data_IF_790717506142
#
_entry.id   IF_790717506142
#
_cell.length_a   1.000
_cell.length_b   1.000
_cell.length_c   1.000
_cell.angle_alpha   90.00
_cell.angle_beta   90.00
_cell.angle_gamma   90.00
#
_symmetry.space_group_name_H-M   'P 1'
#
loop_
_entity.id
_entity.type
_entity.pdbx_description
1 polymer ?
#
# COMPACT_ATOMS: atom_id res chain seq x y z
N UNK A 1 -16.10 -1.13 14.51
CA UNK A 1 -14.95 -2.41 14.93
C UNK A 1 -14.43 -2.40 14.05
N UNK A 2 -12.91 -1.90 14.27
CA UNK A 2 -11.82 -2.48 13.49
C UNK A 2 -11.26 -4.03 14.15
N UNK A 3 -10.63 -4.45 12.97
CA UNK A 3 -10.05 -5.61 13.17
C UNK A 3 -8.65 -5.65 12.97
N UNK A 4 -7.97 -6.58 14.62
CA UNK A 4 -6.16 -5.83 14.43
C UNK A 4 -5.76 -6.96 13.57
N UNK A 5 -4.74 -6.65 12.99
CA UNK A 5 -3.61 -7.43 12.00
C UNK A 5 -2.75 -7.80 13.07
N UNK A 6 -2.50 -8.67 13.55
CA UNK A 6 -1.17 -9.21 14.35
C UNK A 6 0.18 -8.89 13.47
N UNK A 7 1.34 -8.65 14.61
CA UNK A 7 2.93 -8.09 13.43
C UNK A 7 2.87 -9.31 12.71
N UNK A 8 3.00 -10.34 13.21
CA UNK A 8 3.20 -11.31 12.38
C UNK A 8 2.52 -12.15 11.06
N UNK A 9 1.73 -11.51 11.00
CA UNK A 9 1.20 -11.46 9.68
C UNK A 9 1.12 -10.10 8.63
N UNK A 10 1.56 -9.21 9.20
CA UNK A 10 2.30 -8.34 8.43
C UNK A 10 3.92 -8.50 8.09
N UNK A 11 4.80 -8.65 9.31
CA UNK A 11 5.95 -9.32 8.64
C UNK A 11 6.56 -9.99 8.08
N UNK A 12 5.38 -10.96 7.64
CA UNK A 12 6.08 -11.84 6.60
C UNK A 12 6.33 -10.83 5.05
N UNK A 13 5.73 -9.42 4.98
CA UNK A 13 6.10 -9.18 3.83
C UNK A 13 6.99 -7.87 4.17
N UNK A 14 7.58 -7.85 2.27
CA UNK A 14 8.25 -6.72 2.64
C UNK A 14 8.16 -5.01 2.66
N UNK A 15 6.96 -5.08 2.24
CA UNK A 15 6.23 -3.77 2.25
C UNK A 15 4.46 -4.03 2.67
N UNK A 16 3.54 -2.62 3.38
CA UNK A 16 2.56 -2.97 3.09
C UNK A 16 1.95 -1.53 2.73
N UNK A 17 0.50 -1.44 2.22
CA UNK A 17 -0.14 0.15 2.24
C UNK A 17 -1.31 -0.51 2.55
N UNK A 18 -2.43 0.42 3.68
CA UNK A 18 -3.60 0.17 3.99
C UNK A 18 -3.83 1.75 2.76
N UNK A 19 -3.77 2.78 2.35
CA UNK A 19 -4.42 4.01 1.38
C UNK A 19 -3.86 4.14 0.05
N UNK A 20 -2.67 3.51 -0.56
CA UNK A 20 -1.86 3.45 -1.68
C UNK A 20 -2.69 2.72 -3.12
N UNK A 21 -3.79 2.71 -2.75
CA UNK A 21 -4.59 1.78 -3.72
C UNK A 21 -6.18 2.32 -4.12
N UNK A 22 -6.57 1.84 -5.86
CA UNK A 22 -7.45 2.74 -6.42
C UNK A 22 -8.71 2.18 -5.76
N UNK A 23 -8.90 0.81 -5.08
CA UNK A 23 -10.23 0.06 -4.32
C UNK A 23 -10.42 1.32 -3.03
N UNK A 24 -11.78 1.42 -3.53
CA UNK A 24 -12.39 2.21 -2.17
C UNK A 24 -12.36 1.34 -0.76
N UNK A 25 -11.68 0.17 -0.89
CA UNK A 25 -11.34 -0.29 0.68
C UNK A 25 -10.27 0.42 1.53
N UNK A 26 -9.55 1.18 0.53
CA UNK A 26 -8.21 1.97 1.27
C UNK A 26 -8.86 3.43 1.43
N UNK A 27 -9.95 3.56 1.20
CA UNK A 27 -10.04 5.05 1.42
C UNK A 27 -10.65 5.03 3.24
N UNK A 28 -10.92 4.07 3.85
CA UNK A 28 -11.18 4.52 5.38
C UNK A 28 -10.08 2.97 5.60
N UNK A 29 -8.89 2.79 5.38
CA UNK A 29 -7.95 1.55 5.49
C UNK A 29 -8.43 0.18 5.70
N UNK A 30 -9.85 0.19 5.13
CA UNK A 30 -10.64 -1.62 5.14
C UNK A 30 -9.88 -2.47 4.53
N UNK A 31 -8.99 -2.22 3.69
CA UNK A 31 -7.76 -3.08 3.63
C UNK A 31 -6.63 -2.86 3.57
N UNK A 32 -5.91 -3.92 2.89
CA UNK A 32 -4.15 -3.83 3.08
C UNK A 32 -3.78 -4.34 2.02
N UNK A 33 -3.01 -3.34 1.04
CA UNK A 33 -2.08 -4.28 0.16
C UNK A 33 -0.75 -4.71 0.55
N UNK A 34 -0.42 -6.04 0.64
CA UNK A 34 0.96 -6.51 1.17
C UNK A 34 1.66 -7.34 0.04
N UNK A 35 3.51 -6.47 0.02
CA UNK A 35 4.23 -6.96 -1.00
C UNK A 35 4.97 -7.87 -0.04
N UNK A 36 4.93 -9.38 -1.08
CA UNK A 36 5.83 -9.76 -0.25
C UNK A 36 7.64 -9.37 -0.58
N UNK A 37 7.76 -8.97 -1.48
CA UNK A 37 9.16 -8.46 -2.19
C UNK A 37 9.12 -7.88 -2.76
N UNK A 38 10.08 -6.24 -3.11
CA UNK A 38 10.39 -5.54 -4.90
C UNK A 38 11.29 -5.92 -5.08
N UNK A 39 11.95 -6.57 -6.29
CA UNK A 39 12.67 -6.79 -7.14
C UNK A 39 13.17 -5.43 -7.78
N UNK A 40 14.29 -4.76 -7.63
CA UNK A 40 14.84 -3.87 -8.48
C UNK A 40 14.08 -4.02 -9.92
N UNK A 41 14.60 -5.34 -10.59
CA UNK A 41 14.43 -6.21 -11.73
C UNK A 41 13.56 -6.70 -12.07
N UNK A 42 12.00 -6.54 -11.30
CA UNK A 42 11.31 -7.77 -11.66
C UNK A 42 9.87 -7.23 -10.34
N UNK A 43 8.87 -8.37 -10.29
CA UNK A 43 7.97 -7.64 -9.64
C UNK A 43 8.35 -9.47 -9.14
N UNK A 44 7.81 -9.38 -7.51
CA UNK A 44 7.17 -10.41 -6.76
C UNK A 44 6.13 -11.58 -7.41
N UNK A 45 6.27 -13.29 -7.82
CA UNK A 45 5.13 -13.64 -7.57
C UNK A 45 4.65 -14.73 -6.94
N UNK A 46 5.30 -14.19 -5.56
CA UNK A 46 5.19 -15.52 -4.47
C UNK A 46 3.94 -14.73 -3.71
N UNK A 47 2.58 -15.76 -3.48
CA UNK A 47 1.44 -15.26 -2.73
C UNK A 47 1.68 -16.00 -1.51
N UNK A 48 2.73 -15.26 -0.52
CA UNK A 48 2.32 -16.01 1.08
C UNK A 48 0.90 -16.01 1.79
N UNK A 49 0.39 -16.82 2.33
CA UNK A 49 -0.93 -16.44 2.85
C UNK A 49 -0.71 -15.40 4.15
N UNK A 50 -1.64 -14.22 4.32
CA UNK A 50 -1.42 -13.65 5.53
C UNK A 50 -1.78 -13.94 6.70
N UNK A 51 -2.37 -15.31 6.90
CA UNK A 51 -3.79 -16.11 7.86
C UNK A 51 -3.05 -17.33 7.82
N UNK A 52 -3.50 -17.95 8.72
CA UNK A 52 -4.37 -19.67 8.94
C UNK A 52 -5.18 -19.40 8.65
N UNK A 53 -6.14 -20.77 8.48
CA UNK A 53 -7.50 -21.19 8.16
C UNK A 53 -7.56 -22.28 7.17
N UNK A 54 -8.99 -22.57 6.99
CA UNK A 54 -9.74 -23.03 6.00
C UNK A 54 -10.20 -22.54 4.55
N UNK A 55 -9.79 -22.56 2.84
CA UNK A 55 -10.02 -22.41 1.51
C UNK A 55 -11.96 -22.31 1.95
N UNK A 56 -12.36 -21.20 1.74
CA UNK A 56 -13.86 -21.56 1.44
C UNK A 56 -14.13 -21.65 0.21
N UNK A 57 -13.82 -21.07 -0.49
CA UNK A 57 -13.63 -20.71 -2.11
C UNK A 57 -12.63 -20.06 -2.72
N UNK A 58 -12.21 -20.25 -4.15
CA UNK A 58 -11.47 -19.25 -4.92
C UNK A 58 -12.57 -18.95 -6.23
N UNK A 59 -12.57 -18.19 -6.41
CA UNK A 59 -13.47 -17.07 -7.49
C UNK A 59 -12.43 -16.75 -8.62
N UNK A 60 -12.60 -17.03 -10.19
CA UNK A 60 -12.34 -16.15 -11.09
C UNK A 60 -13.32 -15.06 -11.94
N UNK A 61 -12.81 -13.82 -11.75
CA UNK A 61 -12.80 -12.73 -12.53
C UNK A 61 -12.40 -12.21 -13.05
N UNK A 62 -12.94 -11.25 -14.32
CA UNK A 62 -12.67 -10.55 -15.22
C UNK A 62 -12.06 -9.64 -15.13
N UNK A 63 -10.62 -8.99 -15.72
CA UNK A 63 -10.14 -8.05 -15.12
C UNK A 63 -10.62 -7.00 -16.56
N UNK A 64 -10.51 -6.11 -15.92
CA UNK A 64 -9.90 -4.65 -17.41
C UNK A 64 -8.95 -4.81 -18.49
N UNK A 65 -9.34 -5.28 -20.02
CA UNK A 65 -7.79 -5.19 -20.69
C UNK A 65 -6.83 -4.69 -20.44
N UNK A 66 -5.70 -4.92 -20.12
CA UNK A 66 -4.26 -4.27 -20.31
C UNK A 66 -3.68 -4.97 -21.06
N UNK A 67 -2.81 -4.54 -21.96
CA UNK A 67 -1.47 -5.23 -22.48
C UNK A 67 -0.49 -6.05 -21.57
N UNK A 68 -0.12 -5.43 -20.74
CA UNK A 68 0.39 -6.19 -19.62
C UNK A 68 -0.20 -7.00 -18.14
N UNK A 69 -1.55 -7.75 -18.47
CA UNK A 69 -2.65 -8.16 -18.03
C UNK A 69 -2.71 -9.11 -18.12
N UNK A 70 -3.45 -10.25 -17.94
CA UNK A 70 -3.96 -11.36 -17.99
C UNK A 70 -5.46 -10.73 -17.99
N UNK A 71 -6.02 -12.01 -18.98
CA UNK A 71 -8.19 -11.03 -18.48
C UNK A 71 -8.40 -12.09 -17.72
N UNK A 72 -7.90 -12.56 -16.88
CA UNK A 72 -8.82 -12.90 -15.53
C UNK A 72 -7.63 -12.45 -14.41
N UNK A 73 -8.53 -12.19 -13.14
CA UNK A 73 -7.95 -11.75 -11.91
C UNK A 73 -8.86 -12.65 -10.22
N UNK A 74 -8.45 -12.86 -9.42
CA UNK A 74 -9.20 -13.85 -8.78
C UNK A 74 -9.42 -13.17 -7.32
N UNK A 75 -10.57 -14.07 -6.57
CA UNK A 75 -10.60 -13.38 -5.39
C UNK A 75 -10.71 -15.29 -4.42
N UNK A 76 -9.81 -15.12 -3.37
CA UNK A 76 -9.89 -15.99 -2.60
C UNK A 76 -10.96 -16.17 -1.24
N UNK A 77 -11.18 -16.53 -0.63
CA UNK A 77 -11.84 -16.30 0.43
C UNK A 77 -11.18 -17.51 1.41
N UNK A 78 -10.75 -17.15 2.61
CA UNK A 78 -10.39 -18.01 3.48
C UNK A 78 -11.26 -17.44 5.38
N UNK A 79 -11.44 -18.53 5.95
CA UNK A 79 -12.20 -18.72 7.49
C UNK A 79 -10.72 -18.79 8.16
N UNK A 80 -10.50 -17.73 9.02
CA UNK A 80 -9.57 -17.44 9.73
C UNK A 80 -9.59 -18.72 11.35
N UNK A 81 -8.53 -19.13 11.43
CA UNK A 81 -8.68 -19.37 12.66
C UNK A 81 -8.15 -18.83 13.63
N UNK A 82 -7.46 -17.30 13.18
CA UNK A 82 -6.95 -16.70 14.10
C UNK A 82 -5.91 -15.98 14.05
N UNK A 83 -4.79 -15.62 15.31
CA UNK A 83 -5.16 -15.09 16.13
C UNK A 83 -6.00 -14.09 16.64
N UNK A 84 -6.44 -13.85 17.99
CA UNK A 84 -7.34 -12.68 18.42
C UNK A 84 -8.54 -12.32 17.45
N UNK A 85 -8.43 -11.30 17.00
CA UNK A 85 -10.19 -10.63 16.14
C UNK A 85 -10.01 -11.07 15.09
N UNK A 86 -9.04 -11.97 14.61
CA UNK A 86 -9.27 -12.39 13.18
C UNK A 86 -10.07 -13.70 13.46
N UNK A 87 -10.11 -14.69 14.66
CA UNK A 87 -10.77 -15.67 14.59
C UNK A 87 -12.11 -15.88 14.21
N UNK A 88 -12.51 -16.40 13.14
CA UNK A 88 -13.80 -16.88 12.28
C UNK A 88 -13.94 -15.94 11.55
N UNK A 89 -13.15 -14.47 11.10
CA UNK A 89 -13.63 -13.52 9.73
C UNK A 89 -13.04 -14.42 8.67
N UNK A 90 -14.12 -14.25 7.89
CA UNK A 90 -13.88 -13.98 6.49
C UNK A 90 -12.49 -13.19 5.43
N UNK A 91 -11.10 -13.87 6.00
CA UNK A 91 -10.59 -12.79 4.90
C UNK A 91 -10.74 -13.11 2.95
N UNK A 92 -10.55 -11.67 2.45
CA UNK A 92 -10.83 -11.68 1.29
C UNK A 92 -9.28 -11.45 0.56
N UNK A 93 -8.62 -12.76 -0.13
CA UNK A 93 -7.45 -12.14 -0.96
C UNK A 93 -7.38 -12.00 -2.66
N UNK A 94 -6.95 -10.91 -2.64
CA UNK A 94 -7.25 -10.82 -4.16
C UNK A 94 -5.82 -10.75 -4.80
N UNK A 95 -5.66 -10.95 -6.13
CA UNK A 95 -4.37 -10.89 -6.89
C UNK A 95 -3.64 -12.12 -7.31
N UNK A 96 -4.55 -13.39 -7.01
CA UNK A 96 -3.39 -14.64 -6.68
C UNK A 96 -4.12 -15.57 -7.45
N UNK A 97 -3.86 -16.11 -8.33
CA UNK A 97 -3.95 -17.12 -9.74
C UNK A 97 -3.81 -18.45 -8.73
N UNK A 98 -4.85 -19.13 -7.63
CA UNK A 98 -4.77 -20.06 -6.56
C UNK A 98 -4.12 -21.07 -7.03
N UNK A 99 -3.40 -22.02 -6.47
CA UNK A 99 -3.45 -23.26 -6.38
C UNK A 99 -3.86 -24.12 -5.30
N UNK A 100 -4.69 -23.61 -4.59
CA UNK A 100 -5.40 -24.15 -3.44
C UNK A 100 -7.14 -24.24 -3.79
N UNK A 101 -7.66 -25.08 -3.03
CA UNK A 101 -8.84 -25.59 -3.15
C UNK A 101 -9.87 -25.30 -2.14
N UNK A 102 -11.08 -25.14 -1.99
CA UNK A 102 -12.09 -25.10 -1.62
C UNK A 102 -11.74 -25.89 -0.28
N UNK A 103 -12.23 -26.19 0.87
CA UNK A 103 -11.84 -27.46 1.65
C UNK A 103 -10.48 -27.35 2.65
N UNK A 104 -9.44 -27.07 1.60
CA UNK A 104 -8.04 -26.98 2.34
C UNK A 104 -7.83 -26.07 3.12
N UNK A 105 -7.03 -26.74 4.02
CA UNK A 105 -6.18 -26.00 5.40
C UNK A 105 -4.90 -25.79 4.59
N UNK A 106 -4.58 -24.35 5.25
CA UNK A 106 -3.50 -23.32 4.85
C UNK A 106 -3.29 -22.51 5.92
N UNK A 107 -1.86 -23.06 6.56
CA UNK A 107 -0.81 -21.81 7.21
C UNK A 107 -0.80 -20.40 6.87
N UNK A 108 -0.65 -19.24 7.38
CA UNK A 108 0.19 -18.17 7.48
C UNK A 108 1.57 -18.90 6.94
N UNK A 109 2.34 -17.98 5.53
CA UNK A 109 3.42 -18.08 5.02
C UNK A 109 2.92 -19.09 4.08
N UNK A 110 2.10 -19.75 3.74
CA UNK A 110 1.64 -21.06 3.03
C UNK A 110 1.72 -20.38 1.71
N UNK A 111 1.66 -20.89 0.55
CA UNK A 111 1.45 -20.56 -0.44
C UNK A 111 0.28 -20.53 -1.19
N UNK A 112 -0.47 -19.49 -1.43
CA UNK A 112 -1.34 -19.66 -2.02
C UNK A 112 -1.68 -19.60 -3.61
N UNK A 113 -0.50 -19.72 -4.25
CA UNK A 113 -0.73 -19.61 -5.57
C UNK A 113 0.64 -18.17 -6.38
N UNK A 114 0.27 -17.42 -7.27
CA UNK A 114 1.05 -17.05 -8.09
C UNK A 114 0.34 -15.65 -7.95
N UNK A 115 1.02 -14.58 -8.04
CA UNK A 115 0.66 -12.99 -8.06
C UNK A 115 -0.01 -12.96 -9.34
N UNK A 116 -0.78 -12.33 -9.55
CA UNK A 116 -1.23 -11.55 -10.75
C UNK A 116 -0.83 -10.26 -10.93
N UNK A 117 -0.64 -9.88 -12.28
CA UNK A 117 -0.72 -8.30 -12.55
C UNK A 117 -1.95 -8.37 -13.08
N UNK A 118 -2.67 -7.75 -11.93
CA UNK A 118 -4.09 -7.05 -12.40
C UNK A 118 -4.47 -6.09 -13.92
N UNK A 119 -5.32 -6.05 -14.34
CA UNK A 119 -5.60 -5.63 -15.38
C UNK A 119 -6.13 -3.98 -14.72
N UNK A 120 -6.62 -3.96 -13.28
CA UNK A 120 -6.97 -2.78 -12.27
C UNK A 120 -5.63 -1.84 -11.40
N UNK A 121 -4.70 -2.49 -12.05
CA UNK A 121 -3.02 -1.64 -11.27
C UNK A 121 -2.82 -0.90 -12.50
N UNK A 122 -2.40 0.60 -11.93
CA UNK A 122 -1.50 1.04 -12.38
C UNK A 122 -0.06 0.67 -12.59
N UNK A 123 0.70 1.52 -13.94
CA UNK A 123 1.78 1.05 -14.77
C UNK A 123 2.67 1.11 -13.38
N UNK A 124 2.79 1.62 -12.26
CA UNK A 124 3.95 1.99 -11.31
C UNK A 124 3.50 0.95 -10.46
N UNK A 125 2.22 0.01 -10.15
CA UNK A 125 1.93 -0.56 -8.83
C UNK A 125 2.84 -2.04 -9.00
N UNK A 126 3.50 -2.51 -7.71
CA UNK A 126 3.79 -3.41 -8.11
C UNK A 126 2.80 -4.74 -7.39
N UNK A 127 3.16 -6.17 -7.84
CA UNK A 127 2.32 -7.39 -7.41
C UNK A 127 2.46 -6.89 -6.27
N UNK A 128 1.15 -7.34 -5.40
CA UNK A 128 0.60 -7.57 -3.67
C UNK A 128 -0.59 -8.43 -3.74
N UNK A 129 -0.70 -8.87 -2.92
CA UNK A 129 -1.50 -9.02 -2.04
C UNK A 129 -2.91 -8.26 -1.93
N UNK A 130 -3.58 -7.89 -2.04
CA UNK A 130 -5.31 -7.13 -1.42
C UNK A 130 -6.04 -7.97 -0.95
N UNK A 131 -6.10 -7.62 0.63
CA UNK A 131 -6.42 -8.56 1.70
C UNK A 131 -7.62 -7.20 2.53
N UNK A 132 -8.37 -7.88 3.10
CA UNK A 132 -9.83 -7.13 3.45
C UNK A 132 -10.59 -8.84 4.17
N UNK A 133 -10.81 -7.68 5.90
CA UNK A 133 -11.57 -8.97 6.36
C UNK A 133 -13.19 -8.56 6.92
N UNK A 134 -13.67 -9.53 6.82
CA UNK A 134 -15.56 -9.38 6.71
C UNK A 134 -16.01 -10.57 8.08
N UNK A 135 -17.02 -10.35 9.10
CA UNK A 135 -17.76 -11.20 9.73
C UNK A 135 -18.30 -12.15 8.76
N UNK A 136 -18.44 -13.67 9.27
CA UNK A 136 -19.55 -14.66 8.30
C UNK A 136 -20.83 -14.21 7.89
N UNK A 137 -21.34 -13.25 8.71
CA UNK A 137 -22.44 -12.89 7.94
C UNK A 137 -22.72 -12.17 6.86
N UNK A 138 -21.78 -11.45 6.99
CA UNK A 138 -21.64 -10.43 5.55
C UNK A 138 -21.29 -10.83 4.15
N UNK A 139 -21.98 -10.20 3.21
CA UNK A 139 -21.24 -10.89 1.85
C UNK A 139 -20.01 -10.83 1.36
N UNK A 140 -19.41 -12.09 1.35
CA UNK A 140 -17.96 -11.97 1.13
C UNK A 140 -17.78 -11.30 -0.32
N UNK A 141 -18.46 -11.11 -1.46
CA UNK A 141 -18.37 -11.19 -2.73
C UNK A 141 -18.30 -9.39 -3.32
N UNK A 142 -19.03 -8.10 -2.28
CA UNK A 142 -19.00 -7.36 -2.68
C UNK A 142 -17.70 -6.46 -2.22
N UNK A 143 -17.52 -6.03 -3.35
CA UNK A 143 -16.08 -4.64 -3.14
C UNK A 143 -15.98 -4.12 -2.01
N UNK A 144 -16.79 -3.68 -1.27
CA UNK A 144 -17.20 -2.71 -0.48
C UNK A 144 -17.81 -3.57 1.03
N UNK A 145 -17.33 -2.89 2.13
CA UNK A 145 -17.68 -3.63 3.37
C UNK A 145 -17.07 -4.51 4.06
N UNK A 146 -15.78 -4.42 3.90
CA UNK A 146 -14.49 -4.96 4.74
C UNK A 146 -14.33 -4.34 6.09
N UNK A 147 -14.02 -4.85 6.75
CA UNK A 147 -13.70 -4.10 8.44
C UNK A 147 -12.41 -3.14 8.24
N UNK A 148 -12.21 -2.18 8.81
CA UNK A 148 -11.40 -1.07 9.07
C UNK A 148 -10.69 -1.75 10.02
N UNK A 149 -8.88 -1.95 9.42
CA UNK A 149 -7.56 -2.86 9.60
C UNK A 149 -6.87 -1.95 10.67
N UNK A 150 -6.61 -2.17 12.08
CA UNK A 150 -5.28 -1.44 13.07
C UNK A 150 -4.29 -2.25 12.76
N UNK A 151 -2.85 -2.28 12.91
CA UNK A 151 -2.03 -3.14 12.97
C UNK A 151 -1.40 -3.10 13.82
N UNK A 152 -0.62 -4.39 14.77
CA UNK A 152 0.39 -4.63 16.04
C UNK A 152 1.90 -4.21 15.48
N UNK A 153 2.07 -4.21 14.39
CA UNK A 153 3.54 -4.54 13.99
C UNK A 153 3.69 -2.74 14.35
N UNK A 154 5.29 -2.86 14.85
CA UNK A 154 5.91 -1.51 15.57
C UNK A 154 6.13 -1.08 14.05
N UNK A 155 5.88 0.68 14.17
CA UNK A 155 6.00 1.48 12.74
C UNK A 155 7.10 2.70 13.64
N UNK A 156 7.90 2.96 12.67
CA UNK A 156 8.47 3.96 13.23
C UNK A 156 8.45 4.93 11.83
N UNK A 157 8.57 6.18 11.86
CA UNK A 157 8.27 7.87 11.14
C UNK A 157 9.70 8.01 10.43
N UNK A 158 10.11 8.12 9.36
CA UNK A 158 11.40 8.69 9.12
C UNK A 158 11.57 10.32 8.37
N UNK A 159 12.34 10.94 9.12
CA UNK A 159 12.45 12.05 8.73
C UNK A 159 12.61 11.89 6.96
N UNK A 160 12.45 13.11 6.41
CA UNK A 160 12.47 13.28 4.58
C UNK A 160 12.50 14.59 4.41
N UNK A 161 13.61 15.44 3.99
CA UNK A 161 13.35 16.70 3.35
C UNK A 161 13.08 17.02 2.18
N UNK A 162 12.81 16.22 1.30
CA UNK A 162 12.22 16.43 -0.04
C UNK A 162 13.48 16.03 -0.54
N UNK A 163 14.46 15.39 -0.78
CA UNK A 163 16.11 15.70 -1.16
C UNK A 163 15.95 14.18 -1.24
N UNK A 164 17.04 13.65 -2.52
CA UNK A 164 17.89 12.30 -2.42
C UNK A 164 18.30 12.37 -4.21
N UNK A 165 18.96 10.86 -4.11
CA UNK A 165 19.45 10.82 -5.55
C UNK A 165 18.39 9.51 -6.09
N UNK A 166 18.81 9.28 -7.00
CA UNK A 166 17.81 8.05 -7.83
C UNK A 166 18.50 7.06 -7.73
N UNK A 167 18.17 6.18 -7.28
CA UNK A 167 18.76 4.80 -7.13
C UNK A 167 18.01 3.84 -7.87
N UNK A 168 17.12 3.73 -8.81
CA UNK A 168 16.55 2.78 -9.57
C UNK A 168 15.25 3.68 -10.17
N UNK A 169 14.98 2.99 -11.22
CA UNK A 169 14.08 3.69 -12.13
C UNK A 169 12.91 2.91 -12.98
N UNK A 170 12.06 2.92 -12.85
CA UNK A 170 11.02 2.26 -13.60
C UNK A 170 10.33 2.65 -14.65
N UNK A 171 9.23 1.95 -15.85
CA UNK A 171 9.04 3.05 -16.58
C UNK A 171 8.81 4.16 -16.45
N UNK A 172 7.63 4.14 -15.05
CA UNK A 172 6.60 4.89 -14.55
C UNK A 172 6.53 5.54 -13.19
N UNK A 173 7.94 5.46 -12.96
CA UNK A 173 8.07 5.91 -11.39
C UNK A 173 9.53 5.89 -11.27
N UNK A 174 10.45 6.39 -10.30
CA UNK A 174 11.79 6.43 -9.79
C UNK A 174 11.86 6.24 -8.48
N UNK A 175 12.75 5.58 -7.45
CA UNK A 175 13.11 5.47 -6.28
C UNK A 175 14.58 6.35 -6.05
N UNK A 176 14.54 7.20 -4.85
CA UNK A 176 15.55 7.82 -4.20
C UNK A 176 16.03 6.88 -2.88
N UNK A 177 17.36 7.15 -2.81
CA UNK A 177 18.04 7.04 -1.67
C UNK A 177 17.93 7.04 -0.16
N UNK A 178 16.82 7.93 -0.54
CA UNK A 178 15.97 8.45 0.98
C UNK A 178 14.69 8.89 1.24
N UNK A 179 14.35 8.61 2.30
CA UNK A 179 14.62 8.30 3.49
C UNK A 179 15.74 6.70 3.70
N UNK A 180 16.59 6.62 4.55
CA UNK A 180 16.98 5.32 4.85
C UNK A 180 16.56 4.71 5.52
N UNK A 181 16.12 3.38 5.87
CA UNK A 181 15.66 2.09 6.59
C UNK A 181 16.80 2.01 7.91
N UNK A 182 16.67 2.55 8.91
CA UNK A 182 18.01 2.25 9.84
C UNK A 182 18.42 0.84 10.28
N UNK A 183 17.20 -0.30 10.77
CA UNK A 183 17.46 -1.46 10.84
C UNK A 183 16.58 -2.02 10.20
N UNK A 184 16.64 -2.69 9.03
CA UNK A 184 16.16 -3.24 7.78
C UNK A 184 15.61 -5.27 8.65
N UNK A 185 14.47 -5.48 8.62
CA UNK A 185 13.97 -6.51 9.54
C UNK A 185 13.45 -6.49 10.61
N UNK A 186 14.08 -5.43 10.66
CA UNK A 186 13.37 -4.93 12.42
C UNK A 186 11.96 -4.74 12.93
N UNK A 187 11.46 -3.50 12.27
CA UNK A 187 9.97 -3.07 12.27
C UNK A 187 10.08 -2.27 10.81
N UNK A 188 8.36 -2.01 10.92
CA UNK A 188 8.01 -1.00 9.75
C UNK A 188 8.62 0.40 9.78
N UNK A 189 8.98 0.70 8.68
CA UNK A 189 9.14 2.82 8.84
C UNK A 189 8.50 3.07 7.58
N UNK A 190 8.03 4.17 7.53
CA UNK A 190 7.43 5.52 6.17
C UNK A 190 8.04 6.45 6.60
N UNK A 191 7.39 7.36 5.50
CA UNK A 191 7.88 8.74 5.42
C UNK A 191 6.78 9.48 6.42
N UNK A 192 7.62 10.53 7.15
CA UNK A 192 7.14 10.61 8.45
C UNK A 192 6.80 12.19 7.95
N UNK A 193 5.31 12.90 7.96
CA UNK A 193 4.69 13.85 8.33
C UNK A 193 5.13 14.83 9.50
N UNK A 194 5.09 16.58 9.02
CA UNK A 194 5.10 17.13 9.95
C UNK A 194 5.12 17.42 11.49
N UNK A 195 4.00 16.91 11.69
CA UNK A 195 3.25 16.48 12.78
C UNK A 195 3.70 14.83 13.34
N UNK A 196 4.79 14.57 12.64
CA UNK A 196 5.32 12.89 13.26
C UNK A 196 4.79 11.77 12.79
N UNK A 197 3.56 11.48 12.51
CA UNK A 197 2.60 10.23 11.96
C UNK A 197 3.63 10.07 10.49
N UNK A 198 3.23 8.39 9.97
CA UNK A 198 3.78 8.33 8.65
C UNK A 198 2.68 8.32 7.88
N UNK A 199 2.92 8.76 6.53
CA UNK A 199 2.56 9.28 5.26
C UNK A 199 2.14 7.60 4.72
N UNK A 200 0.96 7.45 3.93
CA UNK A 200 0.47 6.54 4.12
C UNK A 200 -0.78 6.68 2.41
N UNK A 201 -0.52 6.19 1.21
CA UNK A 201 -0.90 7.17 -0.12
C UNK A 201 -0.12 7.47 -0.86
N UNK A 202 -1.58 7.43 -2.32
CA UNK A 202 -0.94 8.27 -3.59
C UNK A 202 -1.14 9.50 -3.32
N UNK A 203 0.09 10.31 -2.79
CA UNK A 203 -0.28 11.40 -3.18
C UNK A 203 0.13 12.00 -4.52
N UNK A 204 -0.92 13.17 -5.45
CA UNK A 204 -2.30 13.05 -5.20
C UNK A 204 -3.12 12.55 -5.97
N UNK A 205 -2.56 11.31 -6.70
CA UNK A 205 -2.81 10.55 -7.45
C UNK A 205 -4.23 9.40 -7.38
N UNK A 206 -4.52 9.40 -6.34
CA UNK A 206 -5.59 8.74 -5.49
C UNK A 206 -6.33 9.87 -4.67
N UNK A 207 -7.62 9.30 -4.31
CA UNK A 207 -8.76 10.59 -4.17
C UNK A 207 -8.09 10.73 -2.47
N UNK A 208 -7.54 9.96 -1.45
CA UNK A 208 -7.23 10.15 -0.21
C UNK A 208 -6.06 9.37 -0.12
N UNK A 209 -5.45 9.70 1.68
CA UNK A 209 -4.74 9.01 1.85
C UNK A 209 -4.65 8.52 3.39
N UNK A 210 -3.88 8.47 3.93
CA UNK A 210 -3.46 8.22 5.50
C UNK A 210 -2.57 8.57 6.62
N UNK A 211 -2.85 8.83 7.55
CA UNK A 211 -1.64 9.15 8.55
C UNK A 211 -1.91 8.08 10.07
N UNK A 212 -0.43 6.84 9.95
CA UNK A 212 -0.43 5.69 11.07
C UNK A 212 0.68 6.24 11.79
N UNK A 213 0.45 5.46 13.09
CA UNK A 213 0.49 5.83 14.22
C UNK A 213 -0.15 6.92 14.86
N UNK A 214 -1.32 7.42 14.36
CA UNK A 214 -2.12 8.83 15.50
C UNK A 214 -3.05 7.82 16.16
N UNK A 215 -3.36 8.68 17.01
CA UNK A 215 -4.12 8.07 18.24
C UNK A 215 -5.12 9.28 18.58
N UNK A 216 -5.08 10.25 17.55
CA UNK A 216 -6.13 11.51 18.25
C UNK A 216 -7.19 11.91 17.40
N UNK A 217 -8.16 12.26 18.29
CA UNK A 217 -9.53 12.80 17.98
C UNK A 217 -9.49 13.95 17.21
N UNK A 218 -10.40 14.00 16.00
CA UNK A 218 -10.79 15.14 15.33
C UNK A 218 -9.54 15.41 13.89
N UNK A 219 -10.24 16.83 13.31
CA UNK A 219 -9.25 17.49 11.98
C UNK A 219 -8.00 17.78 12.30
N UNK A 220 -6.79 17.18 11.72
CA UNK A 220 -5.80 18.23 11.77
C UNK A 220 -4.97 17.79 10.33
N UNK A 221 -4.37 18.92 10.28
CA UNK A 221 -3.21 19.49 8.93
C UNK A 221 -2.52 18.78 9.13
N UNK A 222 -2.39 18.06 7.74
CA UNK A 222 -1.01 17.58 7.45
C UNK A 222 -0.24 17.83 6.44
N UNK A 223 1.20 18.25 7.21
CA UNK A 223 2.28 18.68 6.31
C UNK A 223 3.39 17.76 5.98
N UNK A 224 4.18 18.18 4.45
CA UNK A 224 5.36 17.56 4.69
C UNK A 224 6.29 18.65 4.23
N UNK A 225 7.10 18.60 4.92
CA UNK A 225 8.43 19.87 4.43
C UNK A 225 8.22 21.31 4.63
N UNK A 226 6.80 21.23 5.14
CA UNK A 226 6.17 22.86 5.56
C UNK A 226 5.04 22.73 4.29
N UNK A 227 5.27 22.07 3.64
CA UNK A 227 4.19 21.97 2.43
C UNK A 227 2.76 21.04 2.74
N UNK A 228 1.66 21.91 2.50
CA UNK A 228 0.56 21.27 3.18
C UNK A 228 -0.18 20.26 2.39
N UNK A 229 -0.52 19.22 2.46
CA UNK A 229 -1.09 18.24 1.95
C UNK A 229 -2.34 17.77 2.04
N UNK A 230 -3.36 18.08 2.92
CA UNK A 230 -4.55 18.11 3.09
C UNK A 230 -4.97 18.53 5.01
N UNK A 231 -5.78 17.44 4.98
CA UNK A 231 -6.62 17.40 6.10
C UNK A 231 -7.06 15.95 6.86
N UNK A 232 -6.14 15.36 7.91
CA UNK A 232 -6.84 14.60 8.29
C UNK A 232 -8.27 14.32 9.43
N UNK A 233 -8.87 13.30 9.18
CA UNK A 233 -9.30 12.99 10.16
C UNK A 233 -9.91 11.24 10.75
N UNK A 234 -9.62 11.25 11.83
CA UNK A 234 -8.99 10.20 12.74
C UNK A 234 -7.31 10.01 11.69
N UNK A 235 -7.53 8.92 10.76
CA UNK A 235 -6.32 8.41 10.15
C UNK A 235 -6.28 8.80 8.64
N UNK A 236 -7.58 8.88 8.22
CA UNK A 236 -8.02 9.48 6.93
C UNK A 236 -6.98 10.98 6.37
N UNK A 237 -6.66 10.77 5.79
CA UNK A 237 -6.81 12.30 5.06
C UNK A 237 -7.40 12.42 3.87
N UNK A 238 -8.04 13.70 3.28
CA UNK A 238 -8.45 14.08 2.30
C UNK A 238 -7.29 15.16 2.28
N UNK A 239 -7.00 14.95 0.40
CA UNK A 239 -5.66 15.52 -0.20
C UNK A 239 -6.24 16.95 -0.31
N UNK A 240 -5.68 18.15 -0.19
CA UNK A 240 -6.07 19.18 -0.68
C UNK A 240 -5.56 19.21 -3.12
N UNK A 241 -5.96 19.83 -3.27
CA UNK A 241 -5.78 20.07 -4.69
C UNK A 241 -4.38 20.64 -4.57
N UNK A 242 -3.39 19.56 -4.89
CA UNK A 242 -1.94 19.75 -5.26
C UNK A 242 -0.93 19.08 -6.30
N UNK A 243 -0.29 19.64 -6.24
CA UNK A 243 0.83 19.23 -7.23
C UNK A 243 2.31 19.20 -6.51
N UNK A 244 2.92 17.90 -6.99
CA UNK A 244 4.00 16.97 -6.66
C UNK A 244 4.78 18.05 -7.88
N UNK A 245 5.93 18.40 -7.45
CA UNK A 245 7.20 18.85 -8.43
C UNK A 245 8.64 18.00 -7.67
N UNK A 246 9.61 17.68 -8.71
CA UNK A 246 10.48 17.25 -8.55
C UNK A 246 11.71 17.97 -9.92
N UNK A 247 12.45 18.53 -9.13
CA UNK A 247 13.61 19.61 -9.58
C UNK A 247 12.63 20.60 -9.84
N UNK A 248 11.75 21.57 -9.44
CA UNK A 248 10.57 22.27 -9.98
C UNK A 248 9.48 21.93 -10.32
N UNK A 249 9.58 20.83 -11.43
CA UNK A 249 8.69 20.42 -12.85
C UNK A 249 7.25 19.67 -11.72
N UNK A 250 6.47 19.67 -12.88
CA UNK A 250 5.46 18.52 -11.90
C UNK A 250 5.71 17.24 -12.37
N UNK A 251 5.60 16.37 -11.31
CA UNK A 251 4.90 14.86 -11.86
C UNK A 251 4.20 14.16 -11.05
N UNK A 252 3.37 13.00 -11.44
CA UNK A 252 1.90 12.69 -11.35
C UNK A 252 2.15 12.71 -9.45
N UNK A 253 3.52 12.17 -8.98
CA UNK A 253 2.79 12.44 -7.63
C UNK A 253 3.96 11.40 -6.50
N UNK A 254 3.37 11.21 -5.43
CA UNK A 254 4.64 10.64 -4.43
C UNK A 254 3.63 8.98 -4.18
N UNK A 255 4.72 7.93 -4.50
CA UNK A 255 3.50 6.59 -3.57
C UNK A 255 4.11 6.49 -2.18
N UNK A 256 3.21 6.60 -1.13
CA UNK A 256 3.93 6.11 0.15
C UNK A 256 3.49 4.90 0.54
N UNK A 257 4.17 4.40 1.03
CA UNK A 257 3.72 3.20 2.21
C UNK A 257 4.83 2.87 3.46
N UNK A 258 4.48 1.72 4.04
CA UNK A 258 5.45 1.48 4.85
C UNK A 258 6.46 -0.01 4.30
N UNK A 259 7.48 0.40 4.27
CA UNK A 259 8.41 -0.86 4.19
C UNK A 259 9.20 -1.07 5.91
N UNK A 260 9.81 -2.73 5.25
CA UNK A 260 10.44 -3.16 6.29
C UNK A 260 12.13 -3.74 5.90
N UNK A 261 11.73 -3.57 4.78
CA UNK A 261 13.11 -3.34 3.33
C UNK A 261 14.29 -2.97 3.85
N UNK A 262 15.51 -2.95 3.09
CA UNK A 262 16.37 -2.46 3.26
C UNK A 262 16.17 -1.49 1.65
N UNK A 263 15.66 -1.63 1.14
CA UNK A 263 16.13 -0.82 -0.27
C UNK A 263 14.23 0.39 0.03
N UNK A 264 14.33 0.99 1.50
CA UNK A 264 13.28 1.79 1.43
C UNK A 264 14.10 3.27 0.81
N UNK A 265 13.17 3.81 0.27
CA UNK A 265 13.02 5.44 0.06
C UNK A 265 11.86 6.08 -0.70
N UNK A 266 12.20 7.38 -1.05
CA UNK A 266 10.80 7.82 -1.42
C UNK A 266 10.82 7.16 -3.27
N UNK A 267 9.26 7.20 -3.46
CA UNK A 267 9.13 6.49 -4.37
C UNK A 267 8.13 7.83 -5.42
N UNK A 268 8.61 8.00 -6.36
CA UNK A 268 8.10 9.53 -7.11
C UNK A 268 7.68 9.14 -8.36
N UNK A 269 5.98 9.18 -8.72
CA UNK A 269 5.44 8.77 -10.01
C UNK A 269 5.27 9.81 -10.87
N UNK A 270 5.85 9.20 -12.34
CA UNK A 270 6.49 10.05 -13.21
C UNK A 270 6.57 9.89 -14.35
N UNK A 271 5.31 9.04 -15.14
CA UNK A 271 5.39 8.64 -16.56
C UNK A 271 5.47 9.47 -17.53
N UNK A 272 5.28 10.88 -17.32
CA UNK A 272 5.75 11.82 -18.29
C UNK A 272 6.88 12.85 -18.59
N UNK A 273 8.15 11.96 -17.62
CA UNK A 273 9.36 12.40 -16.57
C UNK A 273 10.31 11.42 -16.57
N UNK A 274 11.68 11.32 -17.52
CA UNK A 274 12.86 10.28 -17.41
C UNK A 274 13.08 10.99 -16.38
N UNK A 275 14.45 10.34 -15.35
CA UNK A 275 15.42 10.73 -14.66
C UNK A 275 16.42 9.60 -14.62
N UNK A 276 17.54 10.11 -14.25
CA UNK A 276 18.81 9.26 -14.30
C UNK A 276 19.15 8.15 -13.10
N UNK A 277 19.55 7.36 -13.30
CA UNK A 277 20.54 6.64 -12.01
C UNK A 277 21.93 7.56 -11.49
N UNK A 278 21.29 8.25 -10.52
CA UNK A 278 22.21 9.25 -9.89
C UNK A 278 22.36 10.40 -10.05
N UNK A 279 20.96 10.97 -10.40
CA UNK A 279 20.29 12.19 -10.51
C UNK A 279 19.81 12.83 -9.20
N UNK A 280 20.03 13.80 -8.71
CA UNK A 280 19.90 14.67 -7.62
C UNK A 280 18.92 14.89 -7.79
N UNK A 281 17.86 14.79 -6.74
CA UNK A 281 16.03 15.41 -6.54
C UNK A 281 15.66 16.02 -5.81
N UNK A 282 15.31 17.12 -5.87
CA UNK A 282 14.23 17.96 -4.66
C UNK A 282 13.10 17.53 -5.37
N UNK A 283 12.18 17.10 -3.91
CA UNK A 283 10.69 17.54 -3.62
C UNK A 283 10.25 18.27 -3.66
N UNK A 284 8.88 18.92 -3.99
CA UNK A 284 8.13 19.77 -2.93
C UNK A 284 6.87 19.76 -3.36
N UNK A 285 5.81 20.08 -2.51
CA UNK A 285 4.24 20.08 -3.02
C UNK A 285 3.76 21.32 -2.75
N UNK A 286 3.07 21.50 -3.86
CA UNK A 286 2.63 23.06 -4.11
C UNK A 286 0.86 23.06 -4.27
N UNK A 287 0.40 24.01 -3.75
CA UNK A 287 -1.25 24.16 -4.08
C UNK A 287 -1.40 24.61 -5.50
N UNK A 288 -2.19 23.63 -6.12
CA UNK A 288 -2.26 23.63 -7.57
C UNK A 288 -2.11 25.00 -8.08
N UNK A 289 -2.79 26.20 -7.90
CA UNK A 289 -3.10 27.34 -7.48
C UNK A 289 -1.96 28.42 -8.08
N UNK A 290 -1.08 28.10 -7.16
CA UNK A 290 0.39 28.30 -7.32
C UNK A 290 1.72 27.70 -8.41
N UNK A 291 0.80 26.90 -9.21
CA UNK A 291 1.59 25.97 -10.00
C UNK A 291 0.97 27.22 -11.79
N UNK A 292 0.21 27.47 -11.84
CA UNK A 292 -0.25 27.85 -12.78
C UNK A 292 -0.34 30.04 -12.97
N UNK A 293 0.93 29.85 -12.00
CA UNK A 293 1.44 31.51 -11.86
C UNK A 293 2.81 31.67 -12.60
#
# INVERSE_FOLDING_TARGET
MAVTLPDESASEYARFSLYNSPYAAHDGGCAIDCYPGTLRDGRTEVAPSPVSGTVLETKTVRAPPKPYAPADDYLLLLECDGPGDLEGLVARVLHVDPTVSAGGRIERGDSLGRLVRAGFFAPWVDNHLHVGFRRPDQNPYRASGSLPIELESELRSLEWDGTGTVVATGKTYVVLDSPIHPAPGEYFVGVRADEGEILDGGLSHYEGGGVLGRSGVGETVVSLNGDRLGVADGRTIAWDDVVVTANGDPITGLSLFCARDGDFGAKLICPDREFEVGEHVKVRVRSSDAVGR
#
